data_IF_334372338099
#
_entry.id   IF_334372338099
#
_cell.length_a   1.000
_cell.length_b   1.000
_cell.length_c   1.000
_cell.angle_alpha   90.00
_cell.angle_beta   90.00
_cell.angle_gamma   90.00
#
_symmetry.space_group_name_H-M   'P 1'
#
loop_
_entity.id
_entity.type
_entity.pdbx_description
1 polymer ?
#
# COMPACT_ATOMS: atom_id res chain seq x y z
N UNK A 1 4.37 -6.24 -9.03
CA UNK A 1 2.90 -6.73 -8.95
C UNK A 1 2.44 -7.28 -7.52
N UNK A 2 1.91 -6.84 -6.42
CA UNK A 2 1.66 -7.06 -5.06
C UNK A 2 1.11 -9.30 -5.41
N UNK A 3 0.96 -10.03 -6.11
CA UNK A 3 0.52 -10.95 -6.64
C UNK A 3 1.83 -11.78 -6.43
N UNK A 4 3.22 -11.14 -6.68
CA UNK A 4 4.70 -12.03 -6.76
C UNK A 4 4.78 -11.92 -5.28
N UNK A 5 4.21 -11.17 -4.79
CA UNK A 5 4.95 -11.05 -3.12
C UNK A 5 3.91 -11.83 -2.42
N UNK A 6 2.93 -11.90 -2.47
CA UNK A 6 1.82 -12.35 -1.50
C UNK A 6 2.49 -14.22 -2.19
N UNK A 7 2.66 -14.11 -3.49
CA UNK A 7 2.92 -15.68 -3.61
C UNK A 7 4.15 -16.30 -3.01
N UNK A 8 4.79 -15.48 -3.39
CA UNK A 8 6.83 -15.56 -2.25
C UNK A 8 6.81 -15.91 -0.72
N UNK A 9 5.45 -15.26 -0.40
CA UNK A 9 5.53 -14.53 1.38
C UNK A 9 6.46 -13.94 1.52
N UNK A 10 7.25 -13.05 1.05
CA UNK A 10 8.36 -12.07 1.15
C UNK A 10 8.52 -11.05 0.00
N UNK A 11 8.93 -9.83 0.41
CA UNK A 11 9.36 -8.63 -0.34
C UNK A 11 10.99 -8.77 -0.46
N UNK A 12 11.23 -8.00 -1.01
CA UNK A 12 12.86 -7.87 -1.80
C UNK A 12 12.98 -6.36 -1.22
N UNK A 13 14.12 -6.07 -1.16
CA UNK A 13 14.32 -4.96 -0.28
C UNK A 13 14.08 -3.31 -0.61
N UNK A 14 13.84 -3.79 -2.30
CA UNK A 14 13.93 -2.48 -3.10
C UNK A 14 12.17 -2.17 -3.24
N UNK A 15 11.42 -2.96 -2.89
CA UNK A 15 10.30 -3.31 -2.49
C UNK A 15 9.69 -3.19 -1.37
N UNK A 16 9.77 -3.43 -0.24
CA UNK A 16 10.07 -2.71 1.15
C UNK A 16 10.62 -1.31 1.35
N UNK A 17 11.58 -0.90 0.46
CA UNK A 17 12.04 0.63 0.52
C UNK A 17 10.82 1.29 0.14
N UNK A 18 10.10 1.15 -1.41
CA UNK A 18 9.48 1.44 -1.68
C UNK A 18 8.01 1.70 -0.99
N UNK A 19 7.42 1.11 -0.63
CA UNK A 19 6.26 0.79 0.61
C UNK A 19 6.79 1.54 2.06
N UNK A 20 7.93 1.98 2.16
CA UNK A 20 8.04 2.63 3.20
C UNK A 20 8.17 4.14 3.04
N UNK A 21 8.20 4.90 1.68
CA UNK A 21 8.81 5.64 1.00
C UNK A 21 7.24 6.53 0.77
N UNK A 22 6.14 5.46 0.31
CA UNK A 22 5.06 5.94 0.09
C UNK A 22 4.32 6.04 1.65
N UNK A 23 4.48 5.21 2.08
CA UNK A 23 3.91 5.89 3.69
C UNK A 23 4.48 6.87 4.44
N UNK A 24 5.72 7.69 4.22
CA UNK A 24 6.31 8.48 4.54
C UNK A 24 5.27 9.89 3.85
N UNK A 25 5.02 9.41 2.34
CA UNK A 25 4.64 10.52 1.96
C UNK A 25 3.19 10.70 1.99
N UNK A 26 2.63 10.05 2.85
CA UNK A 26 1.09 10.75 3.69
C UNK A 26 -0.15 10.00 3.27
N UNK A 27 -0.35 8.93 3.46
CA UNK A 27 -1.42 8.27 3.45
C UNK A 27 -2.51 9.00 3.32
N UNK A 28 -2.57 9.75 4.77
CA UNK A 28 -3.39 10.05 4.74
C UNK A 28 -4.23 11.70 4.07
N UNK A 29 -3.24 12.23 3.26
CA UNK A 29 -3.66 13.23 2.54
C UNK A 29 -4.16 13.04 0.83
N UNK A 30 -3.86 11.45 0.88
CA UNK A 30 -4.31 10.81 -0.32
C UNK A 30 -5.92 9.99 -0.19
N UNK A 31 -5.76 9.66 1.00
CA UNK A 31 -7.23 9.33 1.72
C UNK A 31 -8.51 10.64 1.87
N UNK A 32 -7.79 11.20 2.41
CA UNK A 32 -8.46 12.77 2.50
C UNK A 32 -9.05 13.56 0.39
N UNK A 33 -8.09 13.25 -0.12
CA UNK A 33 -8.10 13.95 -1.35
C UNK A 33 -9.12 12.94 -2.21
N UNK A 34 -9.26 11.65 -1.77
CA UNK A 34 -10.02 10.45 -2.46
C UNK A 34 -11.06 10.76 -1.59
N UNK A 35 -11.64 10.99 -0.87
CA UNK A 35 -13.06 11.47 -0.38
C UNK A 35 -13.80 12.26 -0.72
N UNK A 36 -12.94 13.46 -1.56
CA UNK A 36 -13.37 14.69 -2.28
C UNK A 36 -13.87 14.00 -3.70
N UNK A 37 -13.33 12.98 -4.01
CA UNK A 37 -13.95 12.42 -5.29
C UNK A 37 -15.00 11.49 -5.41
N UNK A 38 -15.52 11.05 -3.92
CA UNK A 38 -16.66 10.66 -3.97
C UNK A 38 -16.31 9.19 -3.58
N UNK A 39 -17.21 8.85 -3.04
CA UNK A 39 -17.38 7.18 -1.71
C UNK A 39 -16.62 6.12 -2.83
N UNK A 40 -17.04 6.03 -4.34
CA UNK A 40 -16.02 4.71 -4.91
C UNK A 40 -14.40 5.09 -4.81
N UNK A 41 -13.94 6.37 -4.87
CA UNK A 41 -12.60 6.22 -5.71
C UNK A 41 -11.98 6.36 -3.76
N UNK A 42 -12.51 6.64 -2.95
CA UNK A 42 -12.04 6.59 -1.58
C UNK A 42 -11.49 4.95 -0.92
N UNK A 43 -13.39 4.64 -0.90
CA UNK A 43 -13.17 2.64 -1.04
C UNK A 43 -11.94 1.90 -1.77
N UNK A 44 -12.06 2.34 -3.27
CA UNK A 44 -10.83 1.72 -4.12
C UNK A 44 -9.46 2.21 -3.14
N UNK A 45 -9.03 3.70 -2.58
CA UNK A 45 -8.09 3.63 -2.65
C UNK A 45 -7.56 3.44 -0.56
N UNK A 46 -8.92 3.24 0.06
CA UNK A 46 -9.18 2.11 1.91
C UNK A 46 -8.58 0.61 0.95
N UNK A 47 -9.01 0.08 -0.09
CA UNK A 47 -8.65 -1.50 -0.34
C UNK A 47 -6.81 -1.33 -0.27
N UNK A 48 -6.17 -0.37 -0.77
CA UNK A 48 -4.97 -0.30 -1.28
C UNK A 48 -4.01 0.06 0.00
N UNK A 49 -4.24 1.05 0.59
CA UNK A 49 -4.02 0.49 1.83
C UNK A 49 -3.70 -0.52 2.99
N UNK A 50 -5.29 -1.14 2.67
CA UNK A 50 -5.28 -2.45 3.04
C UNK A 50 -4.34 -3.37 2.34
N UNK A 51 -4.28 -3.43 1.39
CA UNK A 51 -2.97 -4.68 0.74
C UNK A 51 -1.61 -3.99 1.08
N UNK A 52 -1.34 -2.47 1.37
CA UNK A 52 -0.21 -2.21 1.31
C UNK A 52 0.36 -2.78 2.90
N UNK A 53 -0.23 -2.86 3.82
CA UNK A 53 -0.66 -2.91 5.43
C UNK A 53 -0.09 -4.95 5.43
N UNK A 54 -0.96 -5.47 4.13
CA UNK A 54 -0.43 -6.77 4.39
C UNK A 54 0.82 -7.30 3.67
N UNK A 55 1.29 -6.28 2.69
CA UNK A 55 2.41 -6.35 2.11
C UNK A 55 3.78 -6.11 3.18
N UNK A 56 3.33 -5.19 3.64
CA UNK A 56 4.48 -4.28 4.44
C UNK A 56 4.76 -5.27 6.28
N UNK A 57 3.65 -6.67 6.48
CA UNK A 57 4.51 -7.55 7.12
C UNK A 57 5.04 -8.90 6.66
N UNK A 58 5.14 -8.59 5.88
CA UNK A 58 6.03 -10.17 4.91
C UNK A 58 7.67 -9.36 5.17
N UNK A 59 8.19 -10.44 5.73
CA UNK A 59 9.77 -10.73 5.50
C UNK A 59 10.21 -10.13 4.32
N UNK A 60 11.36 -9.55 4.77
CA UNK A 60 12.41 -8.79 3.44
C UNK A 60 13.44 -9.98 3.43
N UNK A 61 14.11 -10.12 2.04
CA UNK A 61 14.64 -11.02 1.41
C UNK A 61 16.02 -10.51 0.60
#
# INVERSE_FOLDING_TARGET
MVEVALSRGSLDRKRSKMLETRRAEGNERVFRAAGELGEPVRSYVARLFAIEDLLAQLPVR
#
